data_IF_553214479796
#
_entry.id   IF_553214479796
#
_cell.length_a   1.000
_cell.length_b   1.000
_cell.length_c   1.000
_cell.angle_alpha   90.00
_cell.angle_beta   90.00
_cell.angle_gamma   90.00
#
_symmetry.space_group_name_H-M   'P 1'
#
loop_
_entity.id
_entity.type
_entity.pdbx_description
1 polymer ?
#
# COMPACT_ATOMS: atom_id res chain seq x y z
N UNK A 1 -27.08 -14.09 -33.42
CA UNK A 1 -25.53 -14.46 -32.72
C UNK A 1 -26.41 -14.26 -31.49
N UNK A 2 -26.74 -15.63 -30.93
CA UNK A 2 -27.41 -15.42 -28.93
C UNK A 2 -25.43 -15.55 -28.39
N UNK A 3 -25.02 -14.47 -27.93
CA UNK A 3 -24.66 -15.04 -26.30
C UNK A 3 -24.65 -15.54 -25.82
N UNK A 4 -24.73 -16.51 -25.34
CA UNK A 4 -24.96 -17.27 -23.98
C UNK A 4 -24.36 -16.39 -23.04
N UNK A 5 -25.18 -16.01 -22.08
CA UNK A 5 -25.48 -15.73 -20.74
C UNK A 5 -24.74 -17.25 -19.90
N UNK A 6 -24.03 -17.21 -19.40
CA UNK A 6 -23.76 -18.73 -18.62
C UNK A 6 -24.21 -18.01 -16.92
N UNK A 7 -25.73 -18.86 -16.75
CA UNK A 7 -26.63 -18.62 -15.51
C UNK A 7 -25.30 -19.40 -14.65
N UNK A 8 -24.33 -19.01 -13.81
CA UNK A 8 -24.18 -19.80 -13.20
C UNK A 8 -25.02 -20.34 -11.93
N UNK A 9 -25.29 -21.79 -11.95
CA UNK A 9 -26.40 -22.60 -11.16
C UNK A 9 -25.31 -23.03 -10.10
N UNK A 10 -25.99 -22.06 -8.71
CA UNK A 10 -25.81 -22.08 -7.30
C UNK A 10 -25.75 -23.34 -6.79
N UNK A 11 -26.87 -24.47 -7.62
CA UNK A 11 -26.60 -25.57 -6.87
C UNK A 11 -25.89 -26.67 -7.04
N UNK A 12 -24.15 -26.41 -7.40
CA UNK A 12 -23.60 -27.19 -7.40
C UNK A 12 -22.32 -27.45 -6.40
N UNK A 13 -21.81 -28.64 -5.70
CA UNK A 13 -21.39 -28.55 -4.28
C UNK A 13 -19.81 -28.05 -3.96
N UNK A 14 -19.40 -27.38 -5.06
CA UNK A 14 -18.69 -26.20 -4.61
C UNK A 14 -19.04 -24.95 -4.40
N UNK A 15 -19.12 -24.67 -3.33
CA UNK A 15 -19.76 -23.37 -2.30
C UNK A 15 -19.19 -22.41 -3.26
N UNK A 16 -19.59 -21.02 -3.44
CA UNK A 16 -18.79 -19.78 -3.96
C UNK A 16 -17.79 -19.46 -2.62
N UNK A 17 -16.68 -19.25 -2.80
CA UNK A 17 -16.05 -18.57 -1.80
C UNK A 17 -15.53 -17.35 -2.02
N UNK A 18 -15.97 -16.46 -1.38
CA UNK A 18 -15.84 -14.58 -1.62
C UNK A 18 -14.24 -14.59 -1.59
N UNK A 19 -13.54 -15.38 -0.12
CA UNK A 19 -12.22 -15.75 0.28
C UNK A 19 -11.03 -15.80 -1.15
N UNK A 20 -11.65 -17.09 -1.77
CA UNK A 20 -10.64 -17.41 -2.67
C UNK A 20 -11.04 -16.27 -4.22
N UNK A 21 -12.30 -15.91 -4.86
CA UNK A 21 -12.44 -15.00 -5.74
C UNK A 21 -11.78 -13.36 -5.69
N UNK A 22 -12.23 -13.17 -4.09
CA UNK A 22 -11.91 -11.58 -3.76
C UNK A 22 -10.42 -11.38 -2.72
N UNK A 23 -10.15 -12.37 -2.40
CA UNK A 23 -8.90 -12.66 -1.63
C UNK A 23 -7.32 -12.92 -2.21
N UNK A 24 -6.51 -11.82 -1.64
CA UNK A 24 -5.01 -11.73 -2.01
C UNK A 24 -4.79 -12.22 -0.94
N UNK A 25 -4.02 -13.35 -0.65
CA UNK A 25 -3.20 -14.00 0.44
C UNK A 25 -1.68 -13.83 0.53
N UNK A 26 -1.64 -12.46 1.11
CA UNK A 26 -0.69 -12.04 1.39
C UNK A 26 0.76 -12.62 1.92
N UNK A 27 0.84 -14.02 2.40
CA UNK A 27 1.48 -14.87 2.82
C UNK A 27 1.79 -15.91 1.86
N UNK A 28 1.02 -16.10 0.80
CA UNK A 28 1.71 -16.66 -0.12
C UNK A 28 2.39 -15.97 -1.61
N UNK A 29 2.29 -14.05 -1.78
CA UNK A 29 2.18 -13.50 -2.64
C UNK A 29 3.79 -13.50 -2.74
N UNK A 30 4.08 -13.51 -4.35
CA UNK A 30 5.69 -13.18 -4.41
C UNK A 30 5.87 -12.29 -4.53
N UNK A 31 7.24 -11.83 -3.43
CA UNK A 31 7.97 -10.45 -3.15
C UNK A 31 9.23 -10.72 -3.74
N UNK A 32 9.28 -9.30 -4.45
CA UNK A 32 10.83 -9.29 -4.75
C UNK A 32 11.90 -8.97 -3.32
N UNK A 33 11.21 -7.69 -2.96
CA UNK A 33 12.24 -7.52 -1.76
C UNK A 33 11.29 -7.03 -0.84
N UNK A 34 11.32 -7.15 0.53
CA UNK A 34 10.96 -6.40 1.43
C UNK A 34 10.14 -5.67 1.18
N UNK A 35 8.47 -5.28 1.13
CA UNK A 35 7.74 -4.38 0.93
C UNK A 35 7.80 -3.34 2.19
N UNK A 36 8.30 -3.33 3.38
CA UNK A 36 8.38 -2.36 4.74
C UNK A 36 9.39 -2.20 5.09
N UNK A 37 10.18 -2.00 4.07
CA UNK A 37 11.62 -1.36 4.75
C UNK A 37 11.55 -0.17 5.78
N UNK A 38 11.93 -0.11 6.89
CA UNK A 38 11.94 0.74 7.97
C UNK A 38 10.81 0.93 8.85
N UNK A 39 9.91 -0.37 8.69
CA UNK A 39 8.63 -0.35 9.03
C UNK A 39 8.52 -1.22 10.69
N UNK A 40 9.76 -2.14 11.42
CA UNK A 40 10.10 -2.41 12.09
C UNK A 40 8.92 -2.36 13.20
N UNK A 41 8.96 -0.99 13.98
CA UNK A 41 8.00 -0.98 15.19
C UNK A 41 6.96 -0.78 14.65
N UNK A 42 6.13 -0.07 13.65
CA UNK A 42 4.75 -0.54 13.53
C UNK A 42 4.33 -2.05 13.25
N UNK A 43 5.05 -2.98 11.89
CA UNK A 43 4.97 -4.44 12.34
C UNK A 43 4.98 -4.94 13.52
N UNK A 44 5.80 -4.70 14.67
CA UNK A 44 5.84 -5.25 15.67
C UNK A 44 4.62 -4.81 16.57
N UNK A 45 4.08 -3.80 16.87
CA UNK A 45 2.98 -3.55 17.43
C UNK A 45 1.94 -4.04 16.81
N UNK A 46 1.51 -3.84 15.31
CA UNK A 46 0.61 -4.43 14.93
C UNK A 46 0.46 -6.02 15.61
N UNK A 47 1.57 -6.47 15.49
CA UNK A 47 1.58 -8.47 15.61
C UNK A 47 1.18 -8.28 17.33
N UNK A 48 2.04 -7.45 17.77
CA UNK A 48 1.50 -7.54 19.28
C UNK A 48 0.15 -7.46 20.01
N UNK A 49 -0.58 -6.02 19.43
CA UNK A 49 -2.26 -6.42 19.19
C UNK A 49 -2.69 -7.52 18.60
N UNK A 50 -2.47 -8.07 17.63
CA UNK A 50 -3.12 -9.05 16.88
C UNK A 50 -2.98 -10.60 17.82
N UNK A 51 -1.91 -10.98 18.55
CA UNK A 51 -1.56 -11.20 20.06
C UNK A 51 -2.75 -11.45 20.77
N UNK A 52 -3.20 -10.42 20.96
CA UNK A 52 -4.08 -9.64 22.44
C UNK A 52 -5.34 -10.50 21.86
N UNK A 53 -6.14 -11.11 23.24
CA UNK A 53 -7.20 -11.61 22.73
C UNK A 53 -8.47 -10.63 22.24
N UNK A 54 -9.66 -11.03 21.64
CA UNK A 54 -10.36 -10.11 21.10
C UNK A 54 -9.94 -8.67 20.32
N UNK A 55 -9.10 -8.63 19.99
CA UNK A 55 -8.60 -7.30 19.80
C UNK A 55 -7.76 -7.15 17.67
N UNK A 56 -8.01 -6.49 17.53
CA UNK A 56 -7.46 -6.09 16.03
C UNK A 56 -6.75 -4.90 15.89
N UNK A 57 -6.01 -4.77 14.39
CA UNK A 57 -5.02 -3.57 14.70
C UNK A 57 -6.09 -2.70 13.70
N UNK A 58 -5.49 -1.13 14.04
CA UNK A 58 -6.50 -0.07 13.16
C UNK A 58 -5.00 0.85 12.34
N UNK A 59 -4.37 0.54 11.72
CA UNK A 59 -3.32 1.62 10.71
C UNK A 59 -4.22 2.50 10.43
N UNK A 60 -3.59 3.58 11.22
CA UNK A 60 -3.92 5.46 10.96
C UNK A 60 -2.93 5.97 10.63
N UNK A 61 -3.07 7.11 9.46
CA UNK A 61 -1.89 7.81 9.03
C UNK A 61 -2.32 8.90 7.61
N UNK A 62 -1.96 9.48 7.08
CA UNK A 62 -1.95 10.13 5.78
C UNK A 62 -1.76 9.17 4.86
N UNK A 63 -2.43 9.84 3.49
CA UNK A 63 -2.09 8.95 2.12
C UNK A 63 -0.54 8.79 1.97
N UNK A 64 -0.33 7.62 1.20
CA UNK A 64 0.89 7.44 0.41
C UNK A 64 1.63 7.18 1.74
N UNK A 65 1.62 6.95 3.08
CA UNK A 65 2.94 7.01 4.22
C UNK A 65 3.64 5.19 4.20
N UNK A 66 2.63 4.57 3.50
CA UNK A 66 2.90 3.33 3.30
C UNK A 66 2.06 2.26 4.49
N UNK A 67 0.81 2.47 4.76
CA UNK A 67 0.35 1.71 5.22
C UNK A 67 -0.06 0.36 4.99
N UNK A 68 0.02 -0.01 3.79
CA UNK A 68 -0.52 -1.03 2.92
C UNK A 68 0.84 -1.67 2.81
N UNK A 69 2.22 -1.33 2.51
CA UNK A 69 3.16 -1.76 2.59
C UNK A 69 3.72 -2.62 4.29
N UNK A 70 2.81 -2.18 5.47
CA UNK A 70 3.32 -2.90 6.31
C UNK A 70 2.52 -3.91 6.67
N UNK A 71 1.55 -4.46 6.07
CA UNK A 71 0.68 -5.14 6.44
C UNK A 71 1.35 -6.23 4.93
N UNK A 72 1.68 -6.17 3.75
CA UNK A 72 2.21 -6.39 3.34
C UNK A 72 3.59 -7.42 3.48
N UNK A 73 4.63 -6.15 4.50
CA UNK A 73 5.27 -7.02 5.22
C UNK A 73 4.86 -8.02 6.49
N UNK A 74 3.99 -7.15 6.90
CA UNK A 74 3.37 -9.02 7.70
C UNK A 74 3.77 -10.55 6.96
N UNK A 75 2.78 -10.15 5.79
CA UNK A 75 2.60 -11.56 4.95
C UNK A 75 3.99 -11.89 4.56
N UNK A 76 5.02 -11.06 3.89
CA UNK A 76 6.49 -11.33 3.86
C UNK A 76 7.07 -11.67 5.01
N UNK A 77 7.31 -11.64 6.53
CA UNK A 77 7.50 -12.20 7.51
C UNK A 77 6.95 -13.38 7.90
N UNK A 78 5.68 -13.37 7.57
CA UNK A 78 4.56 -14.68 7.89
C UNK A 78 5.56 -15.41 6.86
N UNK A 79 5.69 -15.32 5.09
CA UNK A 79 6.53 -16.26 4.54
C UNK A 79 7.56 -16.73 4.94
N UNK A 80 8.22 -16.19 5.40
CA UNK A 80 10.10 -16.36 6.10
C UNK A 80 9.91 -16.89 7.25
N UNK A 81 8.90 -17.31 8.61
CA UNK A 81 8.50 -17.62 9.34
C UNK A 81 9.01 -16.40 10.88
N UNK A 82 9.16 -15.73 10.37
CA UNK A 82 9.98 -14.38 10.90
C UNK A 82 8.93 -14.06 12.23
N UNK A 83 8.03 -14.47 12.58
CA UNK A 83 6.29 -14.17 13.11
C UNK A 83 6.29 -15.06 14.25
N UNK A 84 5.97 -14.65 15.22
CA UNK A 84 5.39 -14.99 16.84
C UNK A 84 4.98 -16.54 16.45
N UNK A 85 5.23 -17.64 16.77
CA UNK A 85 4.46 -18.70 16.58
C UNK A 85 3.34 -18.95 16.65
N UNK A 86 2.30 -18.37 17.51
CA UNK A 86 0.82 -18.45 17.71
C UNK A 86 0.00 -17.52 16.29
N UNK A 87 1.05 -16.71 15.47
CA UNK A 87 0.16 -16.32 14.63
C UNK A 87 0.97 -17.25 12.87
N UNK A 88 2.12 -18.14 12.96
CA UNK A 88 2.56 -19.09 12.12
C UNK A 88 1.68 -19.58 11.19
N UNK A 89 0.61 -20.41 11.94
CA UNK A 89 0.02 -21.00 10.59
C UNK A 89 -1.40 -20.08 10.18
N UNK A 90 -1.57 -18.47 10.68
CA UNK A 90 -2.38 -17.78 10.20
C UNK A 90 -2.37 -17.82 8.86
N UNK A 91 -3.40 -17.03 7.55
CA UNK A 91 -3.30 -16.98 6.54
C UNK A 91 -3.84 -15.31 6.52
N UNK A 92 -2.58 -14.58 6.21
CA UNK A 92 -3.22 -12.86 5.84
C UNK A 92 -3.72 -12.53 4.58
N UNK A 93 -5.14 -12.56 4.63
CA UNK A 93 -6.00 -12.16 3.37
C UNK A 93 -6.50 -10.80 3.41
N UNK A 94 -5.93 -9.84 2.13
CA UNK A 94 -6.17 -9.22 1.24
C UNK A 94 -7.99 -8.90 0.72
N UNK A 95 -8.19 -8.09 1.11
CA UNK A 95 -9.71 -8.11 0.55
C UNK A 95 -9.93 -6.30 0.42
N UNK A 96 -9.96 -5.85 -1.07
CA UNK A 96 -10.20 -4.71 -1.67
C UNK A 96 -12.03 -4.79 -1.87
N UNK A 97 -12.85 -4.13 -0.55
CA UNK A 97 -14.17 -3.69 -0.03
C UNK A 97 -14.75 -3.20 -1.54
N UNK A 98 -14.13 -2.31 -2.10
CA UNK A 98 -14.90 -1.65 -3.76
C UNK A 98 -14.92 -2.93 -4.52
N UNK A 99 -14.17 -3.51 -5.05
CA UNK A 99 -14.17 -4.53 -5.66
C UNK A 99 -15.20 -5.33 -5.50
N UNK A 100 -14.90 -5.97 -4.26
CA UNK A 100 -16.14 -6.95 -3.60
C UNK A 100 -17.67 -6.75 -3.87
N UNK A 101 -18.23 -4.95 -3.87
CA UNK A 101 -19.48 -4.67 -3.34
C UNK A 101 -19.75 -4.71 -4.98
N UNK A 102 -18.03 -4.15 -6.30
CA UNK A 102 -18.84 -4.33 -7.20
C UNK A 102 -19.67 -2.39 -7.70
N UNK A 103 -20.16 -2.52 -9.01
CA UNK A 103 -21.30 -1.43 -9.28
C UNK A 103 -22.57 -1.68 -8.52
N UNK A 104 -23.60 -1.06 -7.83
CA UNK A 104 -24.63 -1.33 -7.21
C UNK A 104 -25.46 -1.94 -8.16
N UNK A 105 -25.79 -2.94 -7.97
CA UNK A 105 -27.13 -3.76 -8.35
C UNK A 105 -28.03 -4.15 -7.16
N UNK A 106 -29.20 -3.25 -7.76
CA UNK A 106 -30.31 -3.25 -6.65
C UNK A 106 -31.07 -5.01 -6.83
N UNK A 107 -30.22 -5.84 -6.71
CA UNK A 107 -30.91 -6.99 -7.08
C UNK A 107 -30.68 -7.80 -5.56
N UNK A 108 -29.89 -7.52 -4.65
CA UNK A 108 -29.24 -7.78 -3.18
C UNK A 108 -28.46 -8.77 -3.27
N UNK A 109 -27.79 -8.67 -4.55
CA UNK A 109 -26.00 -10.25 -4.90
C UNK A 109 -25.28 -9.71 -3.97
N UNK A 110 -25.29 -8.54 -3.48
CA UNK A 110 -23.98 -7.90 -2.70
C UNK A 110 -23.97 -8.24 -1.01
N UNK A 111 -25.17 -8.57 -0.90
CA UNK A 111 -25.54 -8.47 1.01
C UNK A 111 -25.54 -10.25 0.78
N UNK A 112 -25.35 -10.71 0.23
CA UNK A 112 -25.46 -12.47 -0.36
C UNK A 112 -23.60 -12.26 -0.26
N UNK A 113 -22.65 -12.06 -1.03
CA UNK A 113 -21.30 -11.57 -0.86
C UNK A 113 -20.45 -11.38 0.62
N UNK A 114 -20.93 -10.05 0.81
CA UNK A 114 -20.67 -9.63 2.63
C UNK A 114 -21.22 -10.76 3.36
N UNK A 115 -22.42 -11.70 3.52
CA UNK A 115 -22.77 -12.88 4.58
C UNK A 115 -21.78 -13.71 4.39
N UNK A 116 -21.71 -14.26 3.13
CA UNK A 116 -21.08 -15.55 2.55
C UNK A 116 -19.13 -14.80 3.35
N UNK A 117 -18.52 -14.51 3.07
CA UNK A 117 -17.33 -13.55 3.25
C UNK A 117 -17.40 -14.04 4.98
N UNK A 118 -18.23 -13.20 5.84
CA UNK A 118 -18.84 -13.27 6.95
C UNK A 118 -18.75 -14.86 7.99
N UNK A 119 -18.79 -15.63 6.95
CA UNK A 119 -19.43 -16.79 7.29
C UNK A 119 -18.35 -17.96 7.20
N UNK A 120 -17.48 -17.41 6.25
CA UNK A 120 -16.09 -17.91 5.94
C UNK A 120 -14.66 -17.86 6.65
N UNK A 121 -15.33 -16.65 7.36
CA UNK A 121 -14.23 -15.93 8.18
C UNK A 121 -14.73 -17.04 9.42
N UNK A 122 -16.25 -16.89 9.79
CA UNK A 122 -16.23 -17.71 11.54
C UNK A 122 -15.82 -19.29 11.05
N UNK A 123 -16.08 -19.50 9.91
CA UNK A 123 -15.98 -21.61 9.68
C UNK A 123 -14.45 -21.68 9.46
N UNK A 124 -13.56 -20.54 9.05
CA UNK A 124 -11.97 -20.69 8.69
C UNK A 124 -11.50 -20.03 9.84
N UNK A 125 -10.84 -21.09 10.94
CA UNK A 125 -9.65 -21.26 12.22
C UNK A 125 -8.37 -20.09 11.43
N UNK A 126 -7.77 -19.54 12.41
CA UNK A 126 -6.66 -18.80 11.41
C UNK A 126 -6.29 -17.87 9.97
N UNK A 127 -7.51 -17.15 9.73
CA UNK A 127 -7.19 -16.00 9.04
C UNK A 127 -7.34 -14.48 9.93
N UNK A 128 -6.10 -13.65 9.23
CA UNK A 128 -6.47 -12.36 9.32
C UNK A 128 -7.02 -11.61 7.93
N UNK A 129 -7.91 -11.20 8.81
CA UNK A 129 -8.72 -10.59 7.45
C UNK A 129 -7.96 -8.69 7.02
N UNK A 130 -7.13 -8.58 6.31
CA UNK A 130 -6.36 -7.34 5.85
C UNK A 130 -7.60 -6.39 5.01
N UNK A 131 -8.13 -5.45 5.45
CA UNK A 131 -9.34 -4.38 4.72
C UNK A 131 -8.14 -2.90 4.75
N UNK A 132 -8.13 -2.41 3.51
CA UNK A 132 -7.42 -1.30 3.06
C UNK A 132 -8.78 0.01 2.55
N UNK A 133 -8.63 1.03 3.45
CA UNK A 133 -9.21 1.72 3.33
C UNK A 133 -11.13 1.22 4.27
N UNK A 134 -10.38 1.29 5.36
CA UNK A 134 -11.25 0.11 6.28
C UNK A 134 -12.59 1.17 6.84
N UNK A 135 -12.49 2.61 6.48
CA UNK A 135 -13.78 3.51 6.70
C UNK A 135 -14.66 3.04 6.07
N UNK A 136 -14.68 2.52 4.96
CA UNK A 136 -15.62 2.12 3.87
C UNK A 136 -16.94 1.35 4.78
N UNK A 137 -16.27 0.54 5.74
CA UNK A 137 -17.09 -0.51 6.41
C UNK A 137 -18.09 0.63 7.09
N UNK A 138 -17.91 1.74 7.44
CA UNK A 138 -18.59 2.61 8.72
C UNK A 138 -19.00 3.95 7.82
N UNK A 139 -18.94 4.46 7.07
CA UNK A 139 -19.79 5.34 6.17
C UNK A 139 -20.79 5.34 5.76
N UNK A 140 -21.66 6.06 6.22
CA UNK A 140 -23.29 6.09 5.43
C UNK A 140 -23.54 6.63 4.43
N UNK A 141 -22.58 7.49 3.53
CA UNK A 141 -22.55 7.84 2.01
C UNK A 141 -22.20 7.29 1.44
N UNK A 142 -21.51 6.40 1.58
CA UNK A 142 -21.03 5.33 0.16
C UNK A 142 -21.48 4.53 -0.38
N UNK A 143 -22.76 4.15 -0.36
CA UNK A 143 -23.65 3.55 -1.14
C UNK A 143 -25.35 3.12 -0.70
N UNK A 144 -25.74 3.21 -1.70
CA UNK A 144 -27.12 2.66 -1.93
C UNK A 144 -27.47 0.95 -1.46
N UNK A 145 -26.27 0.55 -0.76
CA UNK A 145 -26.12 -0.38 -0.13
C UNK A 145 -26.62 -0.54 1.77
N UNK A 146 -28.03 -0.45 1.75
CA UNK A 146 -29.02 -0.62 3.02
C UNK A 146 -27.91 -1.74 4.04
N UNK A 147 -26.51 -2.32 4.00
CA UNK A 147 -25.90 -3.53 4.68
C UNK A 147 -24.63 -2.79 5.44
N UNK A 148 -24.25 -2.74 6.45
CA UNK A 148 -24.24 -2.67 7.52
C UNK A 148 -22.91 -3.53 7.55
N UNK A 149 -21.97 -3.52 6.83
CA UNK A 149 -21.29 -4.84 7.01
C UNK A 149 -20.28 -4.93 8.53
N UNK A 150 -19.96 -3.45 8.68
CA UNK A 150 -19.11 -3.54 10.05
C UNK A 150 -20.28 -3.96 11.25
N UNK A 151 -21.74 -4.00 11.30
CA UNK A 151 -22.46 -4.71 12.40
C UNK A 151 -22.32 -6.13 12.18
N UNK A 152 -22.00 -7.01 10.70
CA UNK A 152 -22.10 -7.85 10.55
C UNK A 152 -20.83 -8.84 11.19
N UNK A 153 -19.67 -7.85 11.11
CA UNK A 153 -18.38 -8.37 11.67
C UNK A 153 -18.51 -8.46 13.23
N UNK A 154 -19.19 -7.37 13.93
CA UNK A 154 -18.88 -6.90 15.46
C UNK A 154 -19.10 -8.85 15.90
N UNK A 155 -19.90 -9.28 15.97
CA UNK A 155 -20.13 -10.34 16.39
C UNK A 155 -18.80 -11.41 16.82
N UNK A 156 -18.22 -11.57 15.13
CA UNK A 156 -17.02 -12.39 15.16
C UNK A 156 -15.85 -11.68 16.01
N UNK A 157 -16.00 -10.69 15.52
CA UNK A 157 -14.84 -9.65 16.66
C UNK A 157 -14.72 -9.82 17.76
N UNK A 158 -16.00 -9.60 18.70
CA UNK A 158 -16.04 -9.82 19.97
C UNK A 158 -15.88 -11.06 20.78
N UNK A 159 -15.82 -12.21 20.14
CA UNK A 159 -15.70 -13.69 20.33
C UNK A 159 -13.69 -13.50 19.71
N UNK A 160 -13.32 -12.88 19.04
CA UNK A 160 -11.69 -13.19 18.62
C UNK A 160 -11.65 -14.62 17.60
N UNK A 161 -13.01 -14.35 16.97
CA UNK A 161 -12.98 -15.65 16.25
C UNK A 161 -12.73 -15.22 14.68
N UNK A 162 -12.80 -14.01 14.86
CA UNK A 162 -11.90 -12.94 13.10
C UNK A 162 -10.96 -11.65 14.07
N UNK A 163 -9.72 -12.18 13.31
CA UNK A 163 -9.23 -11.09 13.62
C UNK A 163 -8.68 -10.07 11.71
N UNK A 164 -8.23 -9.06 12.47
CA UNK A 164 -8.50 -7.95 10.94
C UNK A 164 -6.96 -7.08 11.43
N UNK A 165 -6.80 -6.68 10.49
CA UNK A 165 -6.17 -5.17 10.37
C UNK A 165 -6.50 -4.53 9.51
N UNK A 166 -7.17 -2.84 9.84
CA UNK A 166 -8.02 -2.38 9.20
C UNK A 166 -6.37 -1.38 9.12
N UNK A 167 -6.95 -0.64 7.58
CA UNK A 167 -5.96 0.43 7.18
C UNK A 167 -6.77 1.94 6.79
N UNK A 168 -6.54 2.81 7.25
CA UNK A 168 -7.32 4.48 6.72
C UNK A 168 -6.89 5.80 7.28
N UNK A 169 -6.67 6.60 6.27
CA UNK A 169 -6.25 7.92 6.88
C UNK A 169 -6.30 8.39 8.14
N UNK A 170 -5.96 9.62 8.59
CA UNK A 170 -6.33 10.21 9.84
C UNK A 170 -7.72 10.94 9.81
N UNK A 171 -7.62 11.72 8.58
CA UNK A 171 -8.90 12.31 8.50
C UNK A 171 -10.19 11.40 8.51
N UNK A 172 -10.11 9.91 7.35
CA UNK A 172 -11.01 9.12 7.63
C UNK A 172 -11.56 8.53 9.29
N UNK A 173 -10.02 8.63 9.62
CA UNK A 173 -9.97 7.80 11.37
C UNK A 173 -11.27 8.95 12.07
N UNK A 174 -10.89 10.22 12.17
CA UNK A 174 -11.58 10.79 12.98
C UNK A 174 -12.85 11.25 12.76
N UNK A 175 -13.33 11.58 11.20
CA UNK A 175 -14.74 11.55 10.56
C UNK A 175 -15.84 10.36 10.30
N UNK A 176 -15.04 9.33 10.41
CA UNK A 176 -15.81 8.00 10.16
C UNK A 176 -15.45 6.76 11.36
N UNK A 177 -14.55 6.38 11.94
CA UNK A 177 -14.10 5.70 12.89
C UNK A 177 -14.34 5.58 14.09
N UNK A 178 -13.72 6.70 14.31
CA UNK A 178 -14.32 7.16 15.91
C UNK A 178 -15.51 7.56 16.39
N UNK A 179 -16.87 7.67 15.35
CA UNK A 179 -17.97 7.95 15.40
C UNK A 179 -18.83 6.75 16.16
N UNK A 180 -18.41 5.46 15.29
CA UNK A 180 -18.51 4.42 15.96
C UNK A 180 -18.07 3.71 16.84
N UNK A 181 -18.38 3.81 18.15
CA UNK A 181 -17.58 3.14 19.55
C UNK A 181 -17.44 1.69 19.29
N UNK A 182 -18.46 0.88 19.04
CA UNK A 182 -18.84 -0.48 19.30
C UNK A 182 -18.00 -0.96 18.06
N UNK A 183 -17.20 -0.10 16.89
CA UNK A 183 -16.75 -1.06 15.66
C UNK A 183 -15.38 -0.48 16.43
N UNK A 184 -15.39 0.48 17.46
CA UNK A 184 -13.60 1.33 17.78
C UNK A 184 -12.94 0.59 18.36
N UNK A 185 -13.92 0.03 20.00
CA UNK A 185 -13.77 -1.00 20.73
C UNK A 185 -12.77 -1.90 20.43
N UNK A 186 -12.88 -2.47 19.71
CA UNK A 186 -12.48 -3.98 18.82
C UNK A 186 -10.74 -3.62 18.55
N UNK A 187 -10.69 -2.60 18.10
CA UNK A 187 -9.62 -2.02 17.64
C UNK A 187 -8.63 -1.29 18.34
N UNK A 188 -7.20 -1.65 18.66
CA UNK A 188 -6.09 -0.60 18.73
C UNK A 188 -5.76 0.25 17.63
N UNK A 189 -5.21 1.00 17.89
CA UNK A 189 -4.53 2.10 17.13
C UNK A 189 -3.51 2.11 16.93
N UNK A 190 -2.50 1.83 15.74
CA UNK A 190 -1.28 1.72 15.42
C UNK A 190 -0.77 3.23 14.49
N UNK A 191 -0.10 4.08 15.05
CA UNK A 191 -0.29 5.29 14.51
C UNK A 191 1.07 5.41 13.36
N UNK A 192 0.95 5.59 12.15
CA UNK A 192 2.01 5.35 11.14
C UNK A 192 2.62 6.98 10.85
N UNK A 193 3.35 7.16 10.76
CA UNK A 193 4.15 8.43 10.78
C UNK A 193 5.23 8.54 9.09
N UNK A 194 5.22 9.35 8.89
CA UNK A 194 5.85 10.09 7.73
C UNK A 194 7.16 9.41 7.79
N UNK A 195 7.74 8.47 6.97
CA UNK A 195 9.55 8.33 7.44
C UNK A 195 10.52 9.58 7.47
N UNK A 196 11.26 9.65 7.66
CA UNK A 196 12.67 10.66 7.90
C UNK A 196 12.87 10.82 6.05
N UNK A 197 14.08 11.47 6.11
CA UNK A 197 14.86 11.44 5.10
C UNK A 197 15.70 10.60 4.90
N UNK A 198 16.28 9.98 5.54
CA UNK A 198 17.10 9.00 5.50
C UNK A 198 16.60 7.81 5.80
N UNK A 199 15.34 7.34 6.13
CA UNK A 199 14.47 6.19 5.92
C UNK A 199 13.64 6.30 4.56
N UNK A 200 13.93 7.41 4.21
CA UNK A 200 13.22 7.51 2.76
C UNK A 200 14.21 6.96 1.87
N UNK A 201 15.45 7.08 2.10
CA UNK A 201 16.54 6.58 0.99
C UNK A 201 16.85 5.46 1.13
N UNK A 202 16.42 4.94 2.52
CA UNK A 202 16.67 3.64 2.73
C UNK A 202 15.41 2.61 2.14
N UNK A 203 13.97 3.19 2.17
CA UNK A 203 13.23 2.73 1.03
C UNK A 203 13.36 2.62 -0.43
N UNK A 204 13.54 4.21 -0.94
CA UNK A 204 14.36 3.91 -2.33
C UNK A 204 15.06 2.72 -2.57
N UNK A 205 16.28 2.94 -1.61
CA UNK A 205 17.31 1.74 -2.15
C UNK A 205 16.91 0.42 -2.32
N UNK A 206 15.95 0.01 -1.26
CA UNK A 206 15.28 -1.60 -1.24
C UNK A 206 13.71 -1.75 -2.42
N UNK A 207 13.33 -0.63 -2.87
CA UNK A 207 12.31 -0.55 -3.40
C UNK A 207 12.56 -0.29 -5.81
N UNK A 208 13.74 0.25 -5.37
CA UNK A 208 14.38 0.03 -6.93
C UNK A 208 14.32 -0.95 -7.95
N UNK A 209 14.57 -2.26 -7.21
CA UNK A 209 14.84 -3.79 -7.61
C UNK A 209 13.55 -3.93 -8.18
N UNK A 210 12.48 -3.33 -7.51
CA UNK A 210 10.65 -3.94 -8.28
C UNK A 210 10.56 -2.79 -9.23
N UNK A 211 11.24 -1.70 -9.28
CA UNK A 211 10.98 -0.94 -10.66
C UNK A 211 11.90 -1.50 -12.23
N UNK A 212 12.68 -2.00 -11.37
CA UNK A 212 13.82 -2.61 -12.55
C UNK A 212 13.17 -3.90 -13.35
N UNK A 213 12.46 -4.66 -12.18
CA UNK A 213 11.85 -6.27 -12.79
C UNK A 213 10.35 -5.18 -13.66
N UNK A 214 9.87 -4.69 -13.02
CA UNK A 214 8.79 -3.98 -13.56
C UNK A 214 8.75 -3.39 -14.92
N UNK A 215 10.36 -2.44 -15.15
CA UNK A 215 10.35 -1.35 -15.69
C UNK A 215 10.94 -2.43 -17.55
N UNK A 216 11.67 -3.16 -17.12
CA UNK A 216 12.87 -3.89 -17.91
C UNK A 216 14.50 -2.84 -17.51
N UNK A 217 14.33 -1.86 -17.36
CA UNK A 217 15.06 -0.54 -16.78
C UNK A 217 16.15 -1.49 -15.93
N UNK A 218 17.57 -1.25 -15.96
CA UNK A 218 18.26 -1.31 -15.01
C UNK A 218 19.00 0.03 -14.71
N UNK A 219 19.43 0.34 -13.10
CA UNK A 219 20.22 1.30 -13.45
C UNK A 219 21.59 1.19 -12.79
N UNK A 220 22.69 1.65 -13.59
CA UNK A 220 24.00 1.04 -13.86
C UNK A 220 24.76 1.68 -13.16
N UNK A 221 24.81 2.05 -11.81
CA UNK A 221 25.26 2.94 -10.81
C UNK A 221 25.35 2.22 -9.81
N UNK A 222 26.98 2.58 -8.95
CA UNK A 222 26.92 1.60 -8.17
C UNK A 222 26.36 2.25 -6.68
N UNK A 223 26.26 1.55 -5.91
CA UNK A 223 25.31 1.54 -4.80
C UNK A 223 25.14 2.91 -4.12
N UNK A 224 26.87 3.25 -4.01
CA UNK A 224 27.00 5.10 -3.83
C UNK A 224 26.51 5.77 -4.70
N UNK A 225 26.31 5.75 -5.82
CA UNK A 225 26.07 6.95 -6.72
C UNK A 225 24.56 6.43 -6.84
N UNK A 226 23.94 5.33 -6.60
CA UNK A 226 22.57 5.72 -6.23
C UNK A 226 21.82 6.22 -4.99
N UNK A 227 22.62 5.66 -3.87
CA UNK A 227 21.92 6.60 -2.73
C UNK A 227 21.95 8.19 -2.92
N UNK A 228 23.59 8.55 -3.48
CA UNK A 228 23.66 9.93 -3.40
C UNK A 228 22.54 10.41 -4.75
N UNK A 229 21.93 9.84 -5.55
CA UNK A 229 20.78 10.48 -6.50
C UNK A 229 19.39 10.23 -6.42
N UNK A 230 19.05 9.10 -4.84
CA UNK A 230 17.90 9.11 -4.51
C UNK A 230 17.48 9.91 -3.09
N UNK A 231 19.16 10.41 -2.38
CA UNK A 231 19.04 11.17 -1.44
C UNK A 231 18.68 12.58 -2.17
N UNK A 232 18.93 13.08 -2.89
CA UNK A 232 18.71 13.90 -3.86
C UNK A 232 17.41 14.50 -4.45
N UNK A 233 16.78 12.76 -4.63
CA UNK A 233 15.35 13.26 -4.97
C UNK A 233 14.25 13.00 -4.18
N UNK A 234 15.06 12.95 -2.73
CA UNK A 234 14.30 12.82 -1.26
C UNK A 234 14.14 14.27 -0.83
N UNK A 235 15.12 14.81 -0.96
CA UNK A 235 15.58 16.53 -0.22
C UNK A 235 15.23 17.02 -1.72
N UNK A 236 14.63 16.95 -2.82
CA UNK A 236 14.17 17.86 -3.48
C UNK A 236 12.59 17.64 -3.04
N UNK A 237 12.04 16.53 -3.02
CA UNK A 237 10.90 16.39 -2.28
C UNK A 237 10.08 16.70 -1.01
N UNK A 238 10.94 17.61 -0.24
CA UNK A 238 11.23 17.65 1.22
C UNK A 238 10.27 18.45 1.58
N UNK A 239 9.43 18.37 2.80
CA UNK A 239 8.09 19.19 3.24
C UNK A 239 8.02 20.48 2.69
N UNK A 240 8.70 20.93 2.42
CA UNK A 240 9.12 22.82 2.46
C UNK A 240 9.61 23.62 1.08
N UNK A 241 9.75 22.10 -0.05
CA UNK A 241 9.39 22.48 -1.01
C UNK A 241 8.40 21.82 -1.88
N UNK A 242 7.37 20.95 -1.44
CA UNK A 242 6.51 20.26 -2.35
C UNK A 242 5.14 21.13 -2.13
N UNK A 243 4.70 21.05 -2.80
CA UNK A 243 3.34 21.88 -3.08
C UNK A 243 2.24 21.20 -2.02
N UNK A 244 2.02 22.14 -1.07
CA UNK A 244 0.96 21.75 0.15
C UNK A 244 -0.31 20.90 -0.28
N UNK A 245 -1.21 21.62 -1.19
CA UNK A 245 -1.94 21.15 -1.97
C UNK A 245 -2.60 20.08 -2.36
N UNK A 246 -1.47 19.75 -2.95
CA UNK A 246 -1.41 17.92 -3.69
C UNK A 246 -1.63 16.64 -2.37
N UNK A 247 -1.09 17.09 -1.22
CA UNK A 247 -1.22 16.23 -0.33
C UNK A 247 0.10 15.50 -0.27
N UNK A 248 0.64 15.12 -1.20
CA UNK A 248 1.81 14.26 -1.20
C UNK A 248 2.82 13.72 0.04
N UNK A 249 3.00 12.96 0.30
CA UNK A 249 3.74 12.47 1.43
C UNK A 249 4.87 11.53 1.24
N UNK A 250 5.95 11.29 1.79
CA UNK A 250 7.16 10.16 1.98
C UNK A 250 6.36 9.01 2.38
N UNK A 251 6.88 7.90 1.59
CA UNK A 251 7.83 7.51 0.51
C UNK A 251 7.08 7.84 -0.39
N UNK A 252 5.93 8.10 -1.02
CA UNK A 252 4.80 7.73 -2.39
C UNK A 252 5.67 9.02 -3.41
N UNK A 253 5.96 10.11 -2.81
CA UNK A 253 6.43 11.40 -3.56
C UNK A 253 7.68 11.10 -3.94
N UNK A 254 8.67 10.53 -3.48
CA UNK A 254 9.91 10.23 -3.98
C UNK A 254 9.98 8.72 -4.50
N UNK A 255 9.26 7.94 -4.22
CA UNK A 255 9.26 7.05 -5.20
C UNK A 255 8.12 7.14 -6.54
N UNK A 256 7.06 8.10 -6.75
CA UNK A 256 6.79 8.73 -7.90
C UNK A 256 7.79 9.40 -8.86
N UNK A 257 8.68 10.11 -8.17
CA UNK A 257 9.54 10.69 -8.91
C UNK A 257 10.73 10.12 -9.27
N UNK A 258 11.01 8.83 -9.06
CA UNK A 258 12.25 8.00 -9.40
C UNK A 258 11.11 6.58 -10.23
N UNK A 259 10.41 6.60 -10.39
CA UNK A 259 9.46 5.83 -11.12
C UNK A 259 9.11 6.74 -12.28
N UNK A 260 9.02 8.32 -13.08
CA UNK A 260 9.04 9.03 -13.35
C UNK A 260 10.27 8.65 -14.14
N UNK A 261 11.56 8.71 -13.76
CA UNK A 261 12.82 8.62 -13.76
C UNK A 261 12.69 6.84 -15.07
N UNK A 262 12.42 5.94 -14.34
CA UNK A 262 12.29 5.14 -15.34
C UNK A 262 11.40 4.77 -16.32
N UNK A 263 10.34 6.05 -16.33
CA UNK A 263 9.33 6.37 -17.06
C UNK A 263 10.13 6.80 -18.43
N UNK A 264 10.83 7.81 -18.58
CA UNK A 264 11.74 8.36 -19.46
C UNK A 264 12.26 7.48 -19.77
N UNK A 265 13.13 6.48 -19.46
CA UNK A 265 13.90 5.33 -20.27
C UNK A 265 13.11 4.59 -20.94
N UNK A 266 11.60 3.76 -20.43
CA UNK A 266 11.13 3.35 -21.19
C UNK A 266 10.58 4.17 -22.42
N UNK A 267 10.20 5.56 -21.73
CA UNK A 267 9.80 6.08 -23.57
C UNK A 267 10.68 6.36 -24.56
N UNK A 268 11.90 6.29 -24.16
CA UNK A 268 12.90 6.23 -24.81
C UNK A 268 13.40 5.25 -25.63
N UNK A 269 12.50 3.92 -25.56
CA UNK A 269 13.14 2.45 -25.69
C UNK A 269 14.75 2.43 -24.80
N UNK A 270 14.34 2.65 -23.95
CA UNK A 270 15.78 2.54 -23.63
C UNK A 270 15.51 1.46 -22.39
N UNK A 271 16.86 0.64 -22.51
CA UNK A 271 16.93 -0.49 -21.38
C UNK A 271 17.60 0.26 -19.98
N UNK A 272 18.84 0.84 -20.35
CA UNK A 272 19.81 1.47 -19.03
C UNK A 272 19.10 2.82 -18.90
N UNK A 273 18.71 3.17 -17.12
CA UNK A 273 18.73 4.36 -16.39
C UNK A 273 20.05 4.96 -16.84
N UNK A 274 19.85 6.59 -17.72
CA UNK A 274 20.92 7.22 -17.72
C UNK A 274 20.41 8.69 -16.78
N UNK A 275 21.61 9.05 -16.28
CA UNK A 275 21.27 10.52 -15.82
C UNK A 275 20.55 11.79 -16.11
N UNK A 276 20.51 11.78 -17.60
CA UNK A 276 19.24 12.53 -18.28
C UNK A 276 17.70 12.09 -17.78
N UNK A 277 17.60 10.71 -17.74
CA UNK A 277 16.54 10.38 -17.32
C UNK A 277 16.14 11.06 -16.16
N UNK A 278 16.53 10.89 -15.60
CA UNK A 278 16.50 11.31 -13.60
C UNK A 278 16.51 13.45 -13.38
N UNK A 279 17.67 14.01 -14.32
CA UNK A 279 17.52 15.50 -14.59
C UNK A 279 16.39 15.71 -15.20
N UNK A 280 15.58 14.74 -16.12
CA UNK A 280 13.94 15.10 -17.05
C UNK A 280 13.10 15.04 -16.06
N UNK A 281 13.21 13.80 -14.94
CA UNK A 281 11.76 13.52 -14.06
C UNK A 281 11.86 14.60 -13.31
N UNK A 282 13.30 15.38 -12.99
CA UNK A 282 12.88 16.27 -11.73
C UNK A 282 12.77 17.76 -12.44
N UNK A 283 12.89 17.91 -13.75
CA UNK A 283 12.22 19.19 -14.55
C UNK A 283 11.33 19.08 -14.76
N UNK A 284 10.45 18.09 -15.18
CA UNK A 284 9.28 17.94 -15.70
C UNK A 284 8.16 17.26 -13.73
N UNK A 285 9.21 17.69 -12.76
CA UNK A 285 8.20 17.24 -11.69
C UNK A 285 7.40 18.60 -11.12
N UNK A 286 5.98 17.87 -11.02
CA UNK A 286 5.01 19.18 -10.61
C UNK A 286 4.82 18.96 -9.53
N UNK A 287 5.02 18.48 -8.43
CA UNK A 287 4.49 18.11 -6.87
C UNK A 287 5.32 18.89 -5.99
N UNK A 288 6.45 19.99 -6.46
CA UNK A 288 7.02 20.70 -5.88
C UNK A 288 6.98 21.92 -6.07
N UNK A 289 7.37 23.41 -5.34
CA UNK A 289 7.03 24.74 -5.99
C UNK A 289 8.44 25.50 -6.97
N UNK A 290 8.15 25.95 -8.44
CA UNK A 290 9.18 26.41 -9.09
C UNK A 290 10.37 26.63 -8.86
N UNK A 291 10.44 27.48 -8.06
CA UNK A 291 11.53 28.02 -6.96
C UNK A 291 12.67 27.15 -6.35
N UNK A 292 11.99 26.03 -6.03
CA UNK A 292 12.72 24.98 -5.94
C UNK A 292 13.32 23.98 -6.33
N UNK A 293 12.03 23.62 -7.87
CA UNK A 293 12.39 23.12 -9.02
C UNK A 293 14.01 23.88 -9.72
N UNK A 294 13.75 24.95 -10.15
CA UNK A 294 15.14 25.68 -10.62
C UNK A 294 16.09 25.12 -9.91
N UNK A 295 16.44 25.60 -8.68
CA UNK A 295 17.27 25.59 -7.62
C UNK A 295 18.00 24.11 -7.62
N UNK A 296 16.75 23.09 -7.83
CA UNK A 296 17.42 21.72 -7.45
C UNK A 296 18.09 21.33 -9.13
N UNK A 297 17.76 21.99 -10.37
CA UNK A 297 17.92 21.56 -11.60
C UNK A 297 19.49 22.38 -11.30
N UNK A 298 19.98 23.38 -11.02
CA UNK A 298 21.39 23.84 -11.07
C UNK A 298 22.45 23.07 -10.25
N UNK A 299 21.58 22.88 -8.67
CA UNK A 299 22.37 21.42 -7.50
C UNK A 299 22.82 20.93 -8.38
N UNK A 300 21.70 19.70 -9.18
CA UNK A 300 22.16 18.69 -9.88
C UNK A 300 22.84 18.62 -10.53
N UNK A 301 23.13 19.75 -11.69
CA UNK A 301 24.45 19.62 -12.56
C UNK A 301 25.66 19.93 -11.97
N UNK A 302 25.51 20.64 -11.10
CA UNK A 302 26.79 20.68 -10.21
C UNK A 302 26.98 19.31 -9.26
N UNK A 303 26.19 19.16 -8.54
CA UNK A 303 26.54 17.64 -7.84
C UNK A 303 26.79 16.49 -8.34
N UNK A 304 26.05 16.45 -9.50
CA UNK A 304 26.17 14.73 -10.36
C UNK A 304 27.37 14.97 -12.16
N UNK A 305 28.26 15.84 -11.74
CA UNK A 305 28.76 16.21 -12.57
C UNK A 305 29.78 15.27 -13.36
N UNK A 306 30.57 14.13 -12.34
CA UNK A 306 31.18 13.05 -12.55
C UNK A 306 30.28 12.07 -13.75
N UNK A 307 29.03 11.96 -13.25
CA UNK A 307 28.47 10.99 -13.54
C UNK A 307 28.13 11.33 -14.67
N UNK A 308 27.83 13.00 -15.26
CA UNK A 308 27.14 13.93 -16.42
C UNK A 308 28.36 13.56 -17.41
N UNK A 309 29.78 13.93 -16.76
CA UNK A 309 30.68 14.13 -17.83
C UNK A 309 31.26 12.03 -18.04
N UNK A 310 31.20 11.37 -17.44
CA UNK A 310 31.39 9.84 -17.52
C UNK A 310 30.03 9.33 -18.52
N UNK A 311 28.98 10.17 -18.59
CA UNK A 311 27.96 9.75 -19.52
C UNK A 311 28.01 10.02 -20.79
N UNK A 312 28.59 11.62 -20.91
CA UNK A 312 28.72 11.98 -22.15
C UNK A 312 27.74 13.09 -22.28
N UNK A 313 26.58 13.12 -21.84
CA UNK A 313 25.68 13.65 -22.18
C UNK A 313 25.38 15.47 -21.44
N UNK A 314 24.82 16.05 -22.89
CA UNK A 314 24.36 17.30 -22.18
C UNK A 314 23.15 17.10 -21.46
N UNK A 315 22.77 18.12 -20.70
CA UNK A 315 21.51 18.56 -19.61
C UNK A 315 21.49 20.03 -20.12
N UNK A 316 19.88 20.01 -20.53
CA UNK A 316 19.73 21.42 -21.68
C UNK A 316 18.69 21.93 -20.33
#
# INVERSE_FOLDING_TARGET
MNEDVEVVDFNNNDKFSVLKTYGENLKTKEYITDPAIGRDKEIKETLLILLTPEKSAMLVGKAGIGKTAIVEGIGYRMQKGEVPNALKDYDLIKINISSLLGNVDSSGVNENKLQILVDELKERENIILFIDEVHLLVSRNTSNLNVDFANMLKPGLDRGTIKMIGATTSEEYESYILRDRAFLRRFQKVDVEEPTIEDTVKILMGTYPKLEKKSGVIIPYSDYQKERIFKFLVELTDEYKRIYEIGNRYPDIALTLLGNAFSNAVFENKNVLSISNVYDAIKNCKSVYDDARKKAIINFKEEFKDIIDSEGVILN
#
